data_IF_703348959293
#
_entry.id   IF_703348959293
#
_cell.length_a   1.000
_cell.length_b   1.000
_cell.length_c   1.000
_cell.angle_alpha   90.00
_cell.angle_beta   90.00
_cell.angle_gamma   90.00
#
_symmetry.space_group_name_H-M   'P 1'
#
loop_
_entity.id
_entity.type
_entity.pdbx_description
1 polymer ?
#
# COMPACT_ATOMS: atom_id res chain seq x y z
N UNK A 1 -9.77 -8.86 1.29
CA UNK A 1 -9.54 -6.94 0.63
C UNK A 1 -8.51 -6.94 -0.63
N UNK A 2 -9.09 -5.49 -1.09
CA UNK A 2 -8.28 -5.76 -2.23
C UNK A 2 -7.35 -4.85 -2.05
N UNK A 3 -6.45 -4.62 -2.71
CA UNK A 3 -5.59 -3.83 -2.81
C UNK A 3 -6.16 -2.21 -2.64
N UNK A 4 -7.04 -2.05 -3.72
CA UNK A 4 -7.80 -0.58 -3.46
C UNK A 4 -8.81 -0.29 -2.54
N UNK A 5 -9.14 -1.47 -1.66
CA UNK A 5 -9.70 -1.43 -0.78
C UNK A 5 -8.56 -0.78 0.76
N UNK A 6 -7.57 -1.19 0.62
CA UNK A 6 -6.27 -0.76 1.09
C UNK A 6 -5.74 0.49 0.82
N UNK A 7 -5.95 0.83 0.18
CA UNK A 7 -5.24 2.22 -0.62
C UNK A 7 -6.11 2.99 0.01
N UNK A 8 -7.62 2.97 -0.50
CA UNK A 8 -8.84 3.69 -0.18
C UNK A 8 -8.94 4.04 1.31
N UNK A 9 -8.82 2.92 1.99
CA UNK A 9 -8.41 2.94 3.47
C UNK A 9 -7.64 3.89 3.97
N UNK A 10 -6.46 3.40 3.57
CA UNK A 10 -4.94 4.32 3.93
C UNK A 10 -5.55 5.87 3.34
N UNK A 11 -5.80 6.21 2.35
CA UNK A 11 -6.32 7.65 2.14
C UNK A 11 -7.17 8.29 2.45
N UNK A 12 -8.55 7.51 3.54
CA UNK A 12 -9.21 7.52 4.66
C UNK A 12 -8.62 8.25 6.05
N UNK A 13 -7.62 7.58 6.25
CA UNK A 13 -7.07 7.40 7.67
C UNK A 13 -6.04 8.69 7.73
N UNK A 14 -5.40 9.26 6.38
CA UNK A 14 -4.49 10.14 6.46
C UNK A 14 -5.95 11.39 6.26
N UNK A 15 -7.15 11.70 5.27
CA UNK A 15 -7.52 12.28 5.97
C UNK A 15 -8.28 12.90 6.78
N UNK A 16 -8.67 11.94 7.51
CA UNK A 16 -9.44 12.34 8.67
C UNK A 16 -8.28 13.38 9.65
N UNK A 17 -7.16 13.12 9.30
CA UNK A 17 -5.83 13.70 10.03
C UNK A 17 -5.82 15.24 9.26
N UNK A 18 -6.82 15.97 8.79
CA UNK A 18 -6.78 17.50 8.77
C UNK A 18 -7.03 18.27 9.71
N UNK A 19 -6.87 19.66 9.10
CA UNK A 19 -6.42 20.16 10.57
C UNK A 19 -7.87 20.89 11.50
N UNK A 20 -8.05 19.62 12.19
CA UNK A 20 -8.85 20.00 13.87
C UNK A 20 -8.21 18.72 14.78
N UNK A 21 -6.87 18.68 15.27
CA UNK A 21 -7.22 19.57 16.78
C UNK A 21 -6.17 19.54 17.94
N UNK A 22 -6.07 20.42 18.27
CA UNK A 22 -4.87 20.61 19.15
C UNK A 22 -4.43 19.82 20.11
N UNK A 23 -3.60 18.42 19.49
CA UNK A 23 -3.18 17.54 20.55
C UNK A 23 -1.46 17.63 20.00
N UNK A 24 -0.50 18.22 20.96
CA UNK A 24 0.19 18.52 20.65
C UNK A 24 1.46 17.41 20.32
N UNK A 25 1.12 16.46 19.74
CA UNK A 25 2.09 15.41 19.78
C UNK A 25 1.72 14.16 18.32
N UNK A 26 1.04 14.52 17.23
CA UNK A 26 0.71 13.86 16.06
C UNK A 26 0.63 14.14 14.83
N UNK A 27 1.39 15.07 14.68
CA UNK A 27 2.48 15.29 13.74
C UNK A 27 3.42 14.30 13.36
N UNK A 28 3.19 13.22 13.05
CA UNK A 28 4.41 11.75 12.68
C UNK A 28 4.95 12.08 11.46
N UNK A 29 4.69 13.02 10.54
CA UNK A 29 5.54 13.37 9.31
C UNK A 29 5.53 14.66 8.73
N UNK A 30 6.72 15.16 8.76
CA UNK A 30 6.50 16.29 7.80
C UNK A 30 6.10 16.10 6.51
N UNK A 31 5.87 17.23 5.96
CA UNK A 31 5.41 17.22 4.21
C UNK A 31 6.11 16.22 3.47
N UNK A 32 7.83 16.78 3.66
CA UNK A 32 8.85 15.77 2.77
C UNK A 32 9.13 14.02 3.48
N UNK A 33 8.88 14.24 4.75
CA UNK A 33 8.77 12.66 5.02
C UNK A 33 7.31 11.46 4.79
N UNK A 34 6.61 12.52 4.40
CA UNK A 34 5.03 12.22 3.49
C UNK A 34 5.51 11.68 2.82
N UNK A 35 6.11 13.09 1.82
CA UNK A 35 6.72 12.43 0.49
C UNK A 35 7.50 11.12 -0.01
N UNK A 36 8.70 11.49 0.66
CA UNK A 36 9.15 10.15 0.88
C UNK A 36 8.55 8.63 1.20
N UNK A 37 7.71 8.38 2.52
CA UNK A 37 7.04 7.16 2.18
C UNK A 37 6.38 7.22 1.15
N UNK A 38 5.61 8.13 0.61
CA UNK A 38 4.71 7.62 -0.99
C UNK A 38 5.54 6.95 -2.04
N UNK A 39 6.67 7.72 -2.22
CA UNK A 39 7.58 7.55 -3.01
C UNK A 39 8.65 6.06 -2.61
N UNK A 40 8.95 5.32 -1.47
CA UNK A 40 9.31 4.48 -1.16
C UNK A 40 7.96 3.14 -1.63
N UNK A 41 6.93 3.71 -0.97
CA UNK A 41 5.43 2.33 -1.31
C UNK A 41 5.41 2.56 -3.09
N UNK A 42 5.91 3.62 -3.46
CA UNK A 42 5.18 3.49 -5.50
C UNK A 42 5.96 2.37 -5.97
N UNK A 43 7.44 2.75 -5.67
CA UNK A 43 8.91 1.86 -6.11
C UNK A 43 8.69 0.67 -5.48
N UNK A 44 8.92 0.26 -4.47
CA UNK A 44 8.38 -0.75 -3.91
C UNK A 44 7.56 -2.01 -3.72
N UNK A 45 6.45 -1.63 -3.16
CA UNK A 45 5.35 -2.06 -3.66
C UNK A 45 4.55 -2.25 -4.76
N UNK A 46 3.74 -0.95 -5.35
CA UNK A 46 3.18 -0.68 -6.50
C UNK A 46 3.58 -1.33 -7.79
N UNK A 47 5.28 -0.81 -7.99
CA UNK A 47 6.00 -0.80 -9.00
C UNK A 47 5.36 -2.63 -9.61
N UNK A 48 5.94 -3.46 -8.69
CA UNK A 48 6.21 -4.56 -8.94
C UNK A 48 4.25 -5.40 -8.56
N UNK A 49 3.60 -4.58 -8.37
CA UNK A 49 2.01 -5.43 -7.85
C UNK A 49 2.19 -6.12 -8.78
N UNK A 50 1.83 -6.26 -10.21
CA UNK A 50 1.52 -7.18 -11.02
C UNK A 50 2.23 -8.72 -11.07
N UNK A 51 3.56 -8.69 -10.72
CA UNK A 51 4.15 -9.70 -10.33
C UNK A 51 4.63 -10.18 -8.64
N UNK A 52 3.62 -9.26 -7.84
CA UNK A 52 3.37 -10.34 -6.84
C UNK A 52 1.78 -10.73 -6.89
N UNK A 53 1.44 -10.63 -7.64
CA UNK A 53 -0.20 -10.71 -8.02
C UNK A 53 -0.10 -11.85 -9.17
N UNK A 54 0.84 -12.10 -10.33
CA UNK A 54 0.88 -13.01 -10.52
C UNK A 54 1.95 -14.56 -10.06
N UNK A 55 3.33 -14.19 -8.89
CA UNK A 55 3.48 -15.36 -8.27
C UNK A 55 2.83 -15.85 -7.02
N UNK A 56 1.71 -14.93 -6.56
CA UNK A 56 1.08 -15.72 -5.47
C UNK A 56 -0.45 -15.70 -5.79
N UNK A 57 -0.73 -15.18 -6.43
CA UNK A 57 -2.40 -15.22 -7.14
C UNK A 57 -2.39 -15.88 -8.28
N UNK A 58 -1.78 -16.28 -9.03
CA UNK A 58 -2.43 -17.35 -10.12
C UNK A 58 -2.67 -18.53 -9.64
N UNK A 59 -3.03 -19.06 -10.45
CA UNK A 59 -3.49 -20.49 -10.33
C UNK A 59 -2.24 -21.22 -10.85
N UNK A 60 -1.12 -21.94 -10.39
CA UNK A 60 -0.43 -22.74 -10.83
C UNK A 60 -1.14 -23.89 -11.40
N UNK A 61 -1.27 -23.79 -12.25
CA UNK A 61 -1.58 -25.08 -13.35
C UNK A 61 -0.73 -26.10 -12.99
N UNK A 62 -1.03 -27.20 -12.16
CA UNK A 62 -0.33 -28.54 -11.28
C UNK A 62 0.00 -28.55 -12.68
N UNK A 63 1.05 -28.47 -13.37
CA UNK A 63 1.79 -29.74 -14.03
C UNK A 63 1.85 -30.84 -13.54
N UNK A 64 0.55 -31.67 -13.82
CA UNK A 64 0.44 -33.16 -13.57
C UNK A 64 1.17 -33.87 -14.78
N UNK A 65 2.79 -33.85 -14.17
CA UNK A 65 3.80 -34.73 -14.70
C UNK A 65 2.80 -36.02 -14.66
N UNK A 66 2.03 -36.79 -15.61
CA UNK A 66 1.71 -37.63 -15.57
C UNK A 66 2.86 -38.46 -15.97
N UNK A 67 3.32 -39.61 -15.27
CA UNK A 67 3.66 -40.89 -15.49
C UNK A 67 4.04 -41.34 -14.41
#
# INVERSE_FOLDING_TARGET
>A
MSLEDSIKWLGEVMAEIGPSHKNEKWNIFDVKQANAIVDYLKISLFQHYKLYEFLFFSAREEIVIGT
#
